data_IF_799694979946
#
_entry.id   IF_799694979946
#
_cell.length_a   1.000
_cell.length_b   1.000
_cell.length_c   1.000
_cell.angle_alpha   90.00
_cell.angle_beta   90.00
_cell.angle_gamma   90.00
#
_symmetry.space_group_name_H-M   'P 1'
#
loop_
_entity.id
_entity.type
_entity.pdbx_description
1 polymer ?
#
# COMPACT_ATOMS: atom_id res chain seq x y z
N UNK A 1 -5.70 22.89 6.99
CA UNK A 1 -4.82 21.29 5.37
C UNK A 1 -5.15 22.11 4.26
N UNK A 2 -4.46 22.19 3.30
CA UNK A 2 -4.42 22.47 1.83
C UNK A 2 -4.44 21.62 1.73
N UNK A 3 -5.87 21.21 1.06
CA UNK A 3 -5.94 20.12 0.08
C UNK A 3 -5.34 19.78 -1.41
N UNK A 4 -4.44 19.23 -1.15
CA UNK A 4 -3.94 19.15 -2.69
C UNK A 4 -4.88 18.36 -3.90
N UNK A 5 -5.85 20.13 -4.29
CA UNK A 5 -6.01 19.66 -5.84
C UNK A 5 -5.54 19.45 -7.10
N UNK A 6 -5.02 18.44 -7.31
CA UNK A 6 -3.69 17.69 -8.20
C UNK A 6 -4.74 17.49 -9.26
N UNK A 7 -5.89 17.59 -10.01
CA UNK A 7 -6.57 17.10 -11.15
C UNK A 7 -5.88 17.31 -12.35
N UNK A 8 -5.12 18.46 -12.41
CA UNK A 8 -4.61 18.72 -13.36
C UNK A 8 -3.35 18.09 -13.77
N UNK A 9 -2.97 17.07 -12.89
CA UNK A 9 -1.63 16.48 -12.91
C UNK A 9 -2.02 14.25 -13.31
N UNK A 10 -3.48 14.14 -13.08
CA UNK A 10 -4.02 12.98 -13.46
C UNK A 10 -3.53 12.50 -15.04
N UNK A 11 -2.77 11.43 -15.08
CA UNK A 11 -2.59 10.71 -16.21
C UNK A 11 -0.72 11.68 -16.99
N UNK A 12 -0.77 12.30 -16.09
CA UNK A 12 1.04 12.98 -16.61
C UNK A 12 1.93 11.98 -15.92
N UNK A 13 3.23 11.92 -16.86
CA UNK A 13 4.31 10.96 -15.76
C UNK A 13 5.20 12.01 -14.94
N UNK A 14 4.85 11.81 -13.60
CA UNK A 14 5.15 12.46 -12.38
C UNK A 14 6.88 12.35 -12.27
N UNK A 15 7.66 11.80 -13.21
CA UNK A 15 9.13 11.54 -12.76
C UNK A 15 9.70 12.42 -13.75
N UNK A 16 9.12 12.57 -15.39
CA UNK A 16 9.21 13.14 -16.60
C UNK A 16 9.10 15.34 -15.86
N UNK A 17 7.96 15.06 -14.82
CA UNK A 17 7.74 16.62 -14.87
C UNK A 17 8.62 17.07 -13.43
N UNK A 18 9.21 15.98 -12.57
CA UNK A 18 10.10 16.20 -11.92
C UNK A 18 11.68 16.87 -12.69
N UNK A 19 12.28 16.14 -13.20
CA UNK A 19 13.15 15.57 -14.09
C UNK A 19 12.79 17.10 -15.06
N UNK A 20 12.19 17.71 -15.46
CA UNK A 20 12.10 19.22 -16.27
C UNK A 20 11.87 20.23 -14.57
N UNK A 21 11.78 20.22 -13.64
CA UNK A 21 12.03 20.71 -12.03
C UNK A 21 12.96 20.83 -12.08
N UNK A 22 13.81 19.55 -12.39
CA UNK A 22 15.55 19.96 -12.02
C UNK A 22 16.03 20.18 -12.70
N UNK A 23 16.02 20.66 -14.26
CA UNK A 23 16.86 20.91 -14.90
C UNK A 23 16.36 22.18 -14.90
N UNK A 24 14.78 23.27 -14.76
CA UNK A 24 14.76 24.51 -14.39
C UNK A 24 15.52 25.10 -13.55
N UNK A 25 15.75 24.25 -12.48
CA UNK A 25 16.71 24.70 -11.28
C UNK A 25 17.87 24.85 -11.32
N UNK A 26 18.63 24.06 -12.86
CA UNK A 26 20.23 24.31 -12.99
C UNK A 26 20.82 22.97 -12.32
N UNK A 27 19.90 21.58 -11.72
CA UNK A 27 20.15 20.69 -10.65
C UNK A 27 20.80 19.72 -11.45
N UNK A 28 21.98 19.00 -11.91
CA UNK A 28 23.03 18.08 -12.43
C UNK A 28 22.56 17.04 -11.79
N UNK A 29 20.75 16.70 -12.16
CA UNK A 29 20.22 15.25 -10.88
C UNK A 29 19.41 14.35 -12.36
N UNK A 30 19.48 13.18 -12.45
CA UNK A 30 18.91 12.34 -13.34
C UNK A 30 17.61 11.44 -12.49
N UNK A 31 16.27 11.81 -12.80
CA UNK A 31 15.54 11.12 -12.38
C UNK A 31 15.88 9.36 -12.97
N UNK A 32 15.92 8.75 -12.62
CA UNK A 32 15.80 7.03 -12.73
C UNK A 32 15.33 6.10 -12.26
N UNK A 33 14.24 6.45 -11.93
CA UNK A 33 13.22 5.25 -11.17
C UNK A 33 11.82 6.42 -10.48
N UNK A 34 11.13 5.43 -11.13
CA UNK A 34 9.95 6.05 -9.92
C UNK A 34 9.19 4.50 -9.16
N UNK A 35 9.48 4.27 -7.75
CA UNK A 35 9.30 3.29 -6.77
C UNK A 35 8.86 3.83 -5.95
N UNK A 36 7.22 2.97 -5.46
CA UNK A 36 6.96 2.07 -4.60
C UNK A 36 7.94 2.24 -3.14
N UNK A 37 6.80 2.42 -2.16
CA UNK A 37 7.62 2.41 -0.77
C UNK A 37 7.91 0.81 -0.38
N UNK A 38 6.85 0.04 -0.27
CA UNK A 38 7.01 -1.19 -0.05
C UNK A 38 8.27 -2.26 -1.20
N UNK A 39 8.01 -1.85 -2.76
CA UNK A 39 9.22 -2.30 -3.48
C UNK A 39 10.95 -1.50 -3.03
N UNK A 40 10.65 -0.19 -2.57
CA UNK A 40 12.01 0.36 -2.31
C UNK A 40 12.71 -0.49 -0.75
N UNK A 41 11.31 -0.71 0.24
CA UNK A 41 11.66 -1.80 1.41
C UNK A 41 12.74 -2.66 1.01
N UNK A 42 11.77 -3.58 -0.39
CA UNK A 42 12.23 -5.06 -0.52
C UNK A 42 13.51 -4.55 -1.18
N UNK A 43 14.15 -3.68 -1.71
CA UNK A 43 15.53 -3.45 -2.62
C UNK A 43 16.61 -3.30 -1.62
N UNK A 44 15.75 -2.60 -0.20
CA UNK A 44 17.15 -2.49 0.43
C UNK A 44 17.22 -4.06 1.41
N UNK A 45 15.76 -4.41 1.48
CA UNK A 45 16.18 -5.49 1.93
C UNK A 45 17.05 -6.62 1.64
N UNK A 46 16.48 -6.70 0.55
CA UNK A 46 17.19 -7.62 -0.75
C UNK A 46 18.34 -7.64 -0.87
N UNK A 47 19.00 -6.25 -0.53
CA UNK A 47 20.46 -5.81 -0.45
C UNK A 47 21.49 -6.82 0.40
N UNK A 48 20.75 -6.84 1.45
CA UNK A 48 21.44 -7.82 2.70
C UNK A 48 20.85 -9.08 2.66
N UNK A 49 19.78 -9.78 2.54
CA UNK A 49 19.17 -10.96 2.58
C UNK A 49 18.35 -11.32 1.53
N UNK A 50 18.29 -12.06 0.46
CA UNK A 50 17.77 -12.26 -0.32
C UNK A 50 16.37 -12.73 0.01
N UNK A 51 16.14 -13.70 0.87
CA UNK A 51 15.01 -14.32 1.29
C UNK A 51 14.04 -13.23 2.04
N UNK A 52 14.43 -11.34 1.82
CA UNK A 52 13.40 -10.72 2.59
C UNK A 52 12.30 -10.63 1.47
N UNK A 53 11.09 -11.04 2.60
CA UNK A 53 9.97 -10.27 2.50
C UNK A 53 9.43 -8.91 3.40
N UNK A 54 8.74 -8.08 2.81
CA UNK A 54 7.95 -6.71 3.41
C UNK A 54 6.61 -6.88 4.03
N UNK A 55 6.44 -6.12 4.80
CA UNK A 55 5.07 -5.87 5.38
C UNK A 55 4.79 -4.49 5.78
N UNK A 56 3.90 -3.67 4.80
CA UNK A 56 3.97 -2.13 5.15
C UNK A 56 2.85 -2.13 5.96
N UNK A 57 2.73 -0.44 6.66
CA UNK A 57 2.20 0.07 7.52
C UNK A 57 0.42 0.29 7.23
N UNK A 58 0.26 0.08 6.09
CA UNK A 58 -1.60 -0.37 5.42
C UNK A 58 -1.45 -1.43 4.64
N UNK A 59 -1.12 -2.22 5.59
CA UNK A 59 -0.83 -3.65 4.76
C UNK A 59 -0.49 -3.60 3.31
N UNK A 60 0.82 -3.49 2.86
CA UNK A 60 1.07 -4.18 1.41
C UNK A 60 2.41 -5.38 1.54
N UNK A 61 2.83 -5.75 1.06
CA UNK A 61 3.36 -6.80 0.44
C UNK A 61 4.31 -7.09 -0.95
N UNK A 62 5.52 -7.19 -0.94
CA UNK A 62 6.38 -7.41 -2.33
C UNK A 62 7.35 -8.34 -2.14
N UNK A 63 7.68 -9.03 -3.22
CA UNK A 63 7.96 -10.44 -3.18
C UNK A 63 8.97 -10.47 -4.69
N UNK A 64 9.96 -11.38 -4.68
CA UNK A 64 10.72 -11.45 -5.92
C UNK A 64 9.97 -12.99 -6.22
N UNK A 65 9.27 -12.86 -8.14
CA UNK A 65 8.89 -13.92 -8.58
C UNK A 65 10.00 -14.57 -9.89
N UNK A 66 9.48 -15.16 -10.13
CA UNK A 66 10.32 -16.09 -10.87
C UNK A 66 10.17 -15.40 -12.79
N UNK A 67 11.31 -15.16 -13.17
CA UNK A 67 10.86 -14.62 -14.48
C UNK A 67 10.44 -15.48 -15.74
N UNK A 68 10.52 -16.72 -14.99
CA UNK A 68 10.03 -17.68 -16.45
C UNK A 68 8.07 -17.55 -15.99
N UNK A 69 7.67 -17.69 -14.95
CA UNK A 69 6.38 -17.21 -14.66
C UNK A 69 5.75 -15.29 -15.13
N UNK A 70 6.71 -14.57 -15.02
CA UNK A 70 6.29 -13.18 -15.85
C UNK A 70 7.28 -12.73 -16.31
N UNK A 71 7.02 -11.23 -16.86
CA UNK A 71 8.04 -10.70 -17.64
C UNK A 71 9.37 -9.93 -16.25
N UNK A 72 8.66 -9.85 -15.24
CA UNK A 72 9.12 -8.81 -14.28
C UNK A 72 9.66 -9.64 -13.02
N UNK A 73 10.47 -9.23 -12.52
CA UNK A 73 11.42 -10.31 -10.93
C UNK A 73 10.36 -9.66 -10.19
N UNK A 74 10.32 -8.40 -9.71
CA UNK A 74 9.71 -7.85 -8.41
C UNK A 74 8.29 -7.57 -8.51
N UNK A 75 7.32 -7.66 -8.08
CA UNK A 75 5.89 -8.18 -7.83
C UNK A 75 5.55 -6.91 -6.51
N UNK A 76 5.12 -6.01 -6.82
CA UNK A 76 4.37 -4.87 -5.49
C UNK A 76 2.37 -5.78 -5.72
N UNK A 77 2.34 -6.46 -4.81
CA UNK A 77 0.79 -7.14 -4.49
C UNK A 77 -0.15 -6.31 -4.19
N UNK A 78 0.29 -5.00 -3.91
CA UNK A 78 -1.28 -4.16 -3.51
C UNK A 78 -2.26 -4.63 -2.77
N UNK A 79 -2.00 -5.80 -1.84
CA UNK A 79 -2.57 -6.88 -1.35
C UNK A 79 -3.77 -6.58 -0.10
N UNK A 80 -3.68 -5.37 0.15
CA UNK A 80 -5.04 -4.95 0.80
C UNK A 80 -6.19 -5.18 0.47
N UNK A 81 -6.37 -5.31 -1.10
CA UNK A 81 -7.70 -6.17 -1.55
C UNK A 81 -7.79 -7.23 -1.96
N UNK A 82 -6.77 -7.83 -1.36
CA UNK A 82 -6.75 -9.64 -1.33
C UNK A 82 -8.77 -9.95 -0.72
N UNK A 83 -9.14 -10.90 -1.25
CA UNK A 83 -10.27 -11.62 -0.72
C UNK A 83 -10.63 -13.02 -0.71
N UNK A 84 -11.00 -13.58 0.66
CA UNK A 84 -11.52 -14.84 0.44
C UNK A 84 -12.35 -15.16 1.52
N UNK A 85 -12.72 -15.92 0.97
CA UNK A 85 -14.58 -16.97 1.89
C UNK A 85 -13.73 -17.44 3.15
N UNK A 86 -12.57 -17.89 3.15
CA UNK A 86 -11.79 -18.66 3.81
C UNK A 86 -10.88 -17.74 5.13
N UNK A 87 -11.16 -15.79 4.87
CA UNK A 87 -11.00 -15.03 5.75
C UNK A 87 -12.19 -15.06 7.38
N UNK A 88 -11.29 -15.17 8.56
CA UNK A 88 -12.38 -14.97 9.28
C UNK A 88 -12.95 -14.08 10.01
N UNK A 89 -13.40 -13.23 8.84
CA UNK A 89 -14.00 -11.58 9.38
C UNK A 89 -15.45 -12.24 10.20
N UNK A 90 -15.71 -11.07 10.94
CA UNK A 90 -16.53 -10.99 12.65
C UNK A 90 -17.37 -10.19 12.24
N UNK A 91 -18.18 -9.93 12.79
CA UNK A 91 -19.49 -8.95 12.81
C UNK A 91 -18.86 -7.40 12.89
N UNK A 92 -17.60 -7.47 13.47
CA UNK A 92 -17.26 -5.80 13.79
C UNK A 92 -16.58 -5.25 12.41
N UNK A 93 -15.67 -6.67 11.71
CA UNK A 93 -14.94 -5.96 10.41
C UNK A 93 -16.07 -5.96 9.31
N UNK A 94 -17.28 -6.40 9.14
CA UNK A 94 -18.51 -6.22 8.62
C UNK A 94 -18.86 -4.91 8.70
N UNK A 95 -19.27 -4.39 10.14
CA UNK A 95 -19.74 -3.21 10.77
C UNK A 95 -18.28 -1.89 10.33
N UNK A 96 -17.10 -2.01 10.80
CA UNK A 96 -15.76 -1.33 10.15
C UNK A 96 -15.86 -1.13 8.97
N UNK A 97 -15.53 -2.36 8.27
CA UNK A 97 -16.33 -1.81 6.03
C UNK A 97 -17.73 -1.16 6.12
N UNK A 98 -18.40 -1.08 6.40
CA UNK A 98 -19.61 -1.02 6.44
C UNK A 98 -19.66 0.96 6.24
N UNK A 99 -18.90 1.16 7.72
CA UNK A 99 -18.70 2.61 8.36
C UNK A 99 -17.78 3.54 7.48
N UNK A 100 -16.65 2.43 6.52
CA UNK A 100 -15.35 2.75 6.28
C UNK A 100 -16.02 4.24 4.73
N UNK A 101 -15.08 4.50 4.34
CA UNK A 101 -15.22 5.44 2.67
C UNK A 101 -14.94 4.78 1.52
N UNK A 102 -14.25 3.56 1.97
CA UNK A 102 -13.86 2.60 0.90
C UNK A 102 -14.82 1.30 1.04
N UNK A 103 -15.99 1.58 1.30
CA UNK A 103 -16.83 0.03 1.25
C UNK A 103 -16.49 -1.36 0.52
N UNK A 104 -16.03 -2.54 0.92
CA UNK A 104 -15.73 -3.65 -0.16
C UNK A 104 -14.65 -3.60 -0.69
N UNK A 105 -13.97 -2.11 -0.52
CA UNK A 105 -12.51 -2.47 -0.21
C UNK A 105 -11.70 -2.42 0.70
N UNK A 106 -10.20 -2.77 0.13
CA UNK A 106 -9.28 -3.11 1.20
C UNK A 106 -9.63 -4.07 2.21
N UNK A 107 -10.32 -5.10 1.96
CA UNK A 107 -10.48 -5.82 3.11
C UNK A 107 -9.99 -6.84 3.79
N UNK A 108 -8.64 -7.40 3.30
CA UNK A 108 -7.56 -7.68 3.99
C UNK A 108 -6.87 -6.60 5.02
N UNK A 109 -6.45 -5.76 4.43
CA UNK A 109 -6.00 -4.47 4.84
C UNK A 109 -6.74 -3.58 6.09
N UNK A 110 -8.27 -3.66 6.29
CA UNK A 110 -8.83 -3.34 7.43
C UNK A 110 -8.80 -4.43 8.60
N UNK A 111 -8.61 -5.38 8.40
CA UNK A 111 -8.56 -6.59 9.61
C UNK A 111 -7.16 -6.69 10.03
N UNK A 112 -6.27 -6.24 9.00
CA UNK A 112 -4.37 -6.64 9.71
C UNK A 112 -3.65 -5.04 10.02
N UNK A 113 -4.11 -4.11 9.10
CA UNK A 113 -3.48 -3.24 8.93
C UNK A 113 -3.95 -2.40 11.01
N UNK A 114 -2.74 -1.60 10.91
CA UNK A 114 -2.61 -1.11 12.48
C UNK A 114 -3.29 0.34 12.79
N UNK A 115 -3.96 0.57 11.23
CA UNK A 115 -5.04 1.57 11.22
C UNK A 115 -6.40 1.29 11.90
N UNK A 116 -6.95 -0.30 11.77
CA UNK A 116 -7.76 -0.22 12.17
C UNK A 116 -7.99 -1.31 13.40
N UNK A 117 -6.98 -1.78 13.76
CA UNK A 117 -6.78 -3.09 14.97
C UNK A 117 -7.46 -2.27 16.28
N UNK A 118 -7.47 -0.66 16.01
CA UNK A 118 -7.99 -0.50 17.22
C UNK A 118 -9.33 0.19 17.16
N UNK A 119 -10.02 0.61 16.40
CA UNK A 119 -11.56 0.43 16.36
C UNK A 119 -12.21 -1.22 16.23
N UNK A 120 -11.59 -2.20 15.74
CA UNK A 120 -11.61 -3.15 16.26
C UNK A 120 -11.99 -3.70 17.57
N UNK A 121 -11.14 -3.50 18.26
CA UNK A 121 -10.80 -3.75 19.88
C UNK A 121 -11.95 -2.66 20.72
N UNK A 122 -11.87 -1.72 19.99
CA UNK A 122 -13.43 -0.82 20.83
C UNK A 122 -15.10 -1.35 20.56
N UNK A 123 -15.19 -1.35 19.31
CA UNK A 123 -16.06 -2.26 18.60
C UNK A 123 -16.82 -3.84 19.56
N UNK A 124 -15.42 -4.50 20.01
CA UNK A 124 -15.52 -6.08 20.63
C UNK A 124 -15.53 -5.16 22.42
N UNK A 125 -15.64 -4.38 22.37
CA UNK A 125 -15.26 -4.11 24.19
C UNK A 125 -16.93 -3.46 24.34
N UNK A 126 -17.08 -2.59 23.48
CA UNK A 126 -18.58 -1.85 23.74
C UNK A 126 -19.56 -3.07 23.53
N UNK A 127 -19.82 -3.88 22.64
CA UNK A 127 -20.50 -5.23 22.64
C UNK A 127 -20.85 -6.11 23.41
N UNK A 128 -19.49 -6.24 24.28
CA UNK A 128 -19.11 -6.70 25.43
C UNK A 128 -19.96 -5.94 27.00
N UNK A 129 -20.42 -4.50 26.74
CA UNK A 129 -20.57 -3.96 27.88
C UNK A 129 -21.92 -4.23 27.91
N UNK A 130 -23.01 -4.59 27.01
CA UNK A 130 -24.10 -4.92 26.76
C UNK A 130 -24.70 -6.13 26.35
#
# INVERSE_FOLDING_TARGET
VHELDLISWVGKDIAECLQEALNRTGLHMHVAALVNDTVGALSLGYYHDPDTVVFGTGSDSCYLERTDAIIKSQVNMEWGNFWSSHLPRTSYDIDLDAESSNRNDMGFEKMIAGMYLGDIVRMSQESDIF
#
